data_IF_721954124739
#
_entry.id   IF_721954124739
#
_cell.length_a   1.000
_cell.length_b   1.000
_cell.length_c   1.000
_cell.angle_alpha   90.00
_cell.angle_beta   90.00
_cell.angle_gamma   90.00
#
_symmetry.space_group_name_H-M   'P 1'
#
loop_
_entity.id
_entity.type
_entity.pdbx_description
1 polymer ?
#
# COMPACT_ATOMS: atom_id res chain seq x y z
N UNK A 1 -6.86 0.84 -2.29
CA UNK A 1 -5.67 1.58 -2.50
C UNK A 1 -5.19 1.48 -2.66
N UNK A 2 -4.02 1.50 -3.68
CA UNK A 2 -2.81 0.83 -3.89
C UNK A 2 -1.66 2.32 -3.98
N UNK A 3 -0.63 2.00 -4.34
CA UNK A 3 1.02 2.65 -4.41
C UNK A 3 1.08 2.69 -6.13
N UNK A 4 2.02 4.23 -6.13
CA UNK A 4 1.63 4.68 -7.50
C UNK A 4 3.21 4.21 -8.16
N UNK A 5 3.61 2.79 -7.89
CA UNK A 5 4.83 2.03 -8.45
C UNK A 5 4.01 1.64 -9.98
N UNK A 6 4.71 1.93 -11.04
CA UNK A 6 4.84 1.06 -12.62
C UNK A 6 4.21 -0.14 -12.41
N UNK A 7 4.40 -0.95 -11.98
CA UNK A 7 4.12 -2.33 -11.58
C UNK A 7 3.04 -2.08 -11.19
N UNK A 8 1.61 -1.42 -10.45
CA UNK A 8 0.87 -1.48 -9.52
C UNK A 8 -0.35 -0.85 -10.34
N UNK A 9 -0.62 -1.65 -11.70
CA UNK A 9 -1.73 -1.88 -12.90
C UNK A 9 -2.72 -2.80 -13.17
N UNK A 10 -3.33 -2.54 -13.83
CA UNK A 10 -4.27 -3.79 -14.34
C UNK A 10 -3.36 -4.90 -15.25
N UNK A 11 -2.40 -4.58 -16.26
CA UNK A 11 -1.20 -5.35 -17.06
C UNK A 11 -1.87 -6.69 -16.29
N UNK A 12 -1.18 -6.51 -15.40
CA UNK A 12 -0.63 -8.23 -14.56
C UNK A 12 -1.82 -8.94 -14.81
N UNK A 13 -2.92 -8.54 -14.58
CA UNK A 13 -4.32 -9.31 -14.28
C UNK A 13 -4.21 -10.30 -15.89
N UNK A 14 -4.45 -9.70 -17.18
CA UNK A 14 -4.28 -10.12 -18.16
C UNK A 14 -3.20 -10.97 -18.76
N UNK A 15 -2.00 -10.63 -17.90
CA UNK A 15 -0.63 -11.55 -18.10
C UNK A 15 -0.75 -13.05 -17.75
N UNK A 16 -1.31 -13.20 -16.27
CA UNK A 16 -1.92 -14.20 -15.54
C UNK A 16 -3.06 -14.90 -16.15
N UNK A 17 -3.89 -14.43 -16.38
CA UNK A 17 -5.61 -14.96 -16.43
C UNK A 17 -6.33 -14.83 -17.84
N UNK A 18 -6.85 -15.54 -18.10
CA UNK A 18 -7.48 -15.30 -19.74
C UNK A 18 -8.60 -14.15 -19.57
N UNK A 19 -8.56 -13.86 -20.67
CA UNK A 19 -8.90 -12.36 -20.86
C UNK A 19 -10.28 -12.19 -19.88
N UNK A 20 -11.37 -13.06 -20.17
CA UNK A 20 -12.64 -12.63 -19.34
C UNK A 20 -12.88 -12.54 -17.83
N UNK A 21 -11.76 -13.60 -17.53
CA UNK A 21 -11.58 -13.84 -16.34
C UNK A 21 -10.58 -12.28 -15.82
N UNK A 22 -9.72 -12.02 -16.14
CA UNK A 22 -8.53 -10.68 -15.53
C UNK A 22 -9.96 -9.69 -15.67
N UNK A 23 -11.07 -9.61 -16.65
CA UNK A 23 -11.93 -8.47 -16.78
C UNK A 23 -12.78 -8.51 -15.49
N UNK A 24 -13.39 -10.15 -15.19
CA UNK A 24 -14.61 -10.28 -14.29
C UNK A 24 -13.92 -10.23 -13.26
N UNK A 25 -12.72 -10.46 -12.58
CA UNK A 25 -12.11 -9.56 -11.32
C UNK A 25 -11.80 -8.03 -11.30
N UNK A 26 -11.20 -7.49 -12.05
CA UNK A 26 -10.96 -6.00 -12.50
C UNK A 26 -12.61 -5.63 -12.37
N UNK A 27 -13.55 -5.81 -12.81
CA UNK A 27 -14.97 -5.22 -12.29
C UNK A 27 -15.55 -5.44 -11.07
N UNK A 28 -14.90 -5.93 -10.20
CA UNK A 28 -14.78 -6.17 -8.52
C UNK A 28 -14.18 -5.28 -7.66
N UNK A 29 -12.75 -3.94 -8.58
CA UNK A 29 -12.21 -3.17 -7.32
C UNK A 29 -12.12 -2.32 -8.21
N UNK A 30 -12.23 -0.83 -7.59
CA UNK A 30 -11.82 0.49 -7.96
C UNK A 30 -10.03 0.78 -7.56
N UNK A 31 -9.45 0.94 -8.53
CA UNK A 31 -8.27 1.31 -8.05
C UNK A 31 -7.97 2.77 -7.44
N UNK A 32 -8.27 3.35 -5.94
CA UNK A 32 -7.35 4.20 -5.71
C UNK A 32 -5.77 4.56 -5.30
N UNK A 33 -5.62 5.42 -6.15
CA UNK A 33 -4.17 5.93 -6.19
C UNK A 33 -4.00 6.25 -4.71
N UNK A 34 -2.40 6.03 -4.04
CA UNK A 34 -1.79 7.25 -3.23
C UNK A 34 -1.40 8.28 -4.15
N UNK A 35 -1.66 9.67 -3.35
CA UNK A 35 -0.20 10.48 -4.06
C UNK A 35 0.48 10.40 -4.53
N UNK A 36 1.36 10.70 -5.17
CA UNK A 36 2.85 10.51 -5.56
C UNK A 36 3.14 11.36 -4.37
N UNK A 37 4.64 10.56 -4.00
CA UNK A 37 5.39 10.57 -2.82
C UNK A 37 4.98 10.74 -1.42
N UNK A 38 3.93 10.12 -1.43
CA UNK A 38 2.83 9.91 0.00
C UNK A 38 2.42 8.66 0.20
N UNK A 39 3.68 7.45 -0.05
CA UNK A 39 3.91 6.36 0.27
C UNK A 39 3.70 6.28 1.93
N UNK A 40 4.30 6.70 2.71
CA UNK A 40 3.58 6.63 3.85
C UNK A 40 2.52 6.59 4.80
N UNK A 41 1.35 7.31 3.78
CA UNK A 41 -0.11 7.27 3.91
C UNK A 41 -0.66 6.14 3.44
N UNK A 42 0.41 4.77 2.81
CA UNK A 42 -0.20 3.77 2.24
C UNK A 42 -0.54 2.45 3.66
N UNK A 43 -1.24 1.65 3.52
CA UNK A 43 -1.56 0.69 4.62
C UNK A 43 -0.69 -0.18 4.83
N UNK A 44 -0.21 -0.79 3.76
CA UNK A 44 1.15 -1.67 3.58
C UNK A 44 2.35 -1.10 4.19
N UNK A 45 2.75 0.24 3.93
CA UNK A 45 3.50 0.94 4.64
C UNK A 45 3.78 1.08 5.98
N UNK A 46 2.51 1.30 6.32
CA UNK A 46 2.23 1.66 8.19
C UNK A 46 2.01 0.35 8.60
N UNK A 47 2.05 -1.06 7.98
CA UNK A 47 1.74 -1.92 8.78
C UNK A 47 3.61 -2.58 8.85
N UNK A 48 4.17 -2.77 7.55
CA UNK A 48 5.82 -2.62 7.41
C UNK A 48 6.58 -2.26 8.78
N UNK A 49 6.20 -0.46 8.57
CA UNK A 49 6.67 0.38 9.91
C UNK A 49 6.63 -0.24 11.23
N UNK A 50 5.15 -1.08 11.66
CA UNK A 50 4.92 -1.77 13.19
C UNK A 50 5.97 -3.27 12.76
N UNK A 51 5.65 -3.78 12.42
CA UNK A 51 6.86 -5.11 12.29
C UNK A 51 8.08 -4.68 12.17
N UNK A 52 8.72 -3.43 11.58
CA UNK A 52 10.15 -2.81 11.60
C UNK A 52 10.35 -2.90 13.05
N UNK A 53 9.61 -2.01 13.86
CA UNK A 53 9.77 -1.27 15.55
C UNK A 53 9.79 -2.74 16.29
N UNK A 54 8.60 -3.27 15.67
CA UNK A 54 8.07 -4.80 17.08
C UNK A 54 8.83 -6.25 16.91
N UNK A 55 9.34 -6.26 15.63
CA UNK A 55 10.01 -7.32 14.96
C UNK A 55 11.55 -7.54 14.50
N UNK A 56 11.39 -6.39 13.65
CA UNK A 56 12.52 -6.70 12.76
C UNK A 56 13.77 -4.89 13.55
N UNK A 57 13.45 -5.17 14.61
CA UNK A 57 14.19 -3.61 15.31
C UNK A 57 16.09 -4.22 16.26
N UNK A 58 16.66 -5.18 15.42
CA UNK A 58 17.24 -5.80 15.82
C UNK A 58 18.27 -6.45 14.36
N UNK A 59 19.84 -6.76 14.85
CA UNK A 59 20.67 -7.24 13.34
C UNK A 59 20.01 -8.85 13.70
N UNK A 60 19.43 -9.02 12.46
CA UNK A 60 19.70 -10.80 12.55
C UNK A 60 20.45 -11.54 11.35
N UNK A 61 20.95 -12.22 11.68
CA UNK A 61 22.15 -12.94 10.87
C UNK A 61 21.69 -13.78 9.42
N UNK A 62 20.76 -14.62 9.82
CA UNK A 62 20.29 -15.64 8.92
C UNK A 62 18.49 -15.31 8.49
N UNK A 63 18.18 -15.56 7.07
CA UNK A 63 16.97 -15.08 6.42
C UNK A 63 16.22 -16.05 7.09
N UNK A 64 16.26 -17.50 7.76
CA UNK A 64 15.69 -18.62 8.43
C UNK A 64 15.23 -18.02 9.56
N UNK A 65 15.83 -17.26 10.37
CA UNK A 65 15.38 -16.70 11.49
C UNK A 65 14.66 -15.40 11.50
N UNK A 66 14.72 -14.83 10.59
CA UNK A 66 13.94 -13.27 9.85
C UNK A 66 12.96 -13.84 9.66
N UNK A 67 12.74 -14.78 9.16
CA UNK A 67 11.13 -15.67 8.77
C UNK A 67 10.32 -16.02 9.66
N UNK A 68 11.19 -17.05 10.49
CA UNK A 68 10.41 -17.86 11.51
C UNK A 68 9.97 -16.74 12.82
N UNK A 69 10.76 -15.33 12.87
CA UNK A 69 10.60 -14.25 13.71
C UNK A 69 8.67 -13.29 13.04
N UNK A 70 9.11 -13.15 11.55
CA UNK A 70 7.87 -12.79 11.29
C UNK A 70 6.51 -13.40 11.11
N UNK A 71 6.66 -15.01 10.89
CA UNK A 71 5.34 -15.54 10.96
C UNK A 71 5.22 -15.61 12.36
N UNK A 72 6.12 -15.48 13.65
CA UNK A 72 5.78 -15.74 14.53
C UNK A 72 4.60 -14.26 15.17
N UNK A 73 5.14 -13.11 14.34
CA UNK A 73 5.09 -11.99 14.90
C UNK A 73 3.26 -11.72 13.98
N UNK A 74 3.30 -12.31 12.98
CA UNK A 74 1.80 -12.17 11.95
C UNK A 74 1.17 -12.94 12.66
N UNK A 75 1.44 -14.33 12.98
CA UNK A 75 0.28 -14.79 13.80
C UNK A 75 -0.30 -14.29 15.42
N UNK A 76 0.57 -13.66 16.18
CA UNK A 76 0.27 -12.69 17.40
C UNK A 76 -0.67 -11.73 16.81
N UNK A 77 -0.36 -10.96 15.74
CA UNK A 77 -0.68 -9.55 15.20
C UNK A 77 -2.79 -10.31 14.66
N UNK A 78 -2.35 -11.31 14.16
CA UNK A 78 -3.38 -11.38 13.33
C UNK A 78 -4.38 -12.27 14.21
N UNK A 79 -4.19 -13.07 15.52
CA UNK A 79 -4.99 -13.13 16.64
C UNK A 79 -5.39 -12.22 17.31
N UNK A 80 -5.13 -11.37 17.30
CA UNK A 80 -5.18 -10.07 18.13
C UNK A 80 -6.50 -8.62 17.56
N UNK A 81 -6.85 -9.37 16.12
CA UNK A 81 -7.40 -8.61 15.68
C UNK A 81 -7.49 -7.34 15.38
N UNK A 82 -6.59 -6.24 15.51
CA UNK A 82 -6.40 -5.31 15.95
C UNK A 82 -6.72 -4.58 13.93
N UNK A 83 -7.82 -3.59 14.48
CA UNK A 83 -7.85 -2.74 13.21
C UNK A 83 -6.76 -1.70 13.15
N UNK A 84 -6.65 -0.89 11.99
CA UNK A 84 -5.72 0.31 11.96
C UNK A 84 -7.12 1.70 12.29
N UNK A 85 -6.81 1.78 13.41
CA UNK A 85 -7.06 3.71 13.86
C UNK A 85 -6.59 4.42 13.08
N UNK A 86 -7.50 4.67 12.24
CA UNK A 86 -7.25 5.65 10.93
C UNK A 86 -7.55 7.12 11.07
N UNK A 87 -6.63 7.59 11.97
CA UNK A 87 -6.23 9.11 12.43
C UNK A 87 -6.46 10.51 11.26
N UNK A 88 -6.28 10.17 10.14
CA UNK A 88 -5.82 10.85 8.90
C UNK A 88 -7.07 11.44 8.28
N UNK A 89 -7.25 12.74 8.78
CA UNK A 89 -8.52 12.78 7.62
C UNK A 89 -8.47 14.00 6.41
N UNK A 90 -9.26 14.53 5.60
CA UNK A 90 -8.95 15.66 4.89
C UNK A 90 -8.78 16.75 5.38
N UNK A 91 -9.02 17.61 6.35
CA UNK A 91 -8.05 18.74 6.94
C UNK A 91 -6.82 18.23 6.97
N UNK A 92 -6.35 17.29 7.86
CA UNK A 92 -4.60 16.85 7.67
C UNK A 92 -4.07 17.42 6.29
N UNK A 93 -4.86 16.61 5.34
CA UNK A 93 -4.57 16.42 3.89
C UNK A 93 -4.09 18.10 3.61
N UNK A 94 -5.38 18.73 3.92
CA UNK A 94 -5.19 20.12 2.98
C UNK A 94 -3.91 21.00 3.85
N UNK A 95 -3.89 20.59 5.12
CA UNK A 95 -2.67 21.55 5.55
C UNK A 95 -1.29 20.80 5.22
N UNK A 96 -0.87 19.47 4.86
CA UNK A 96 0.30 18.90 5.24
C UNK A 96 0.96 18.35 3.83
N UNK A 97 -0.22 18.19 2.58
CA UNK A 97 0.24 17.85 1.50
C UNK A 97 -0.23 19.41 0.43
N UNK A 98 0.05 20.74 1.07
CA UNK A 98 -0.69 21.82 0.43
C UNK A 98 0.70 22.30 -0.43
N UNK A 99 2.25 21.87 0.20
CA UNK A 99 3.32 22.06 0.10
C UNK A 99 3.95 21.19 -1.05
N UNK A 100 3.41 19.92 -0.91
CA UNK A 100 3.58 18.64 -1.65
C UNK A 100 3.12 19.05 -3.34
N UNK A 101 1.92 20.06 -3.22
CA UNK A 101 1.34 19.76 -3.87
C UNK A 101 0.52 21.51 -4.06
N UNK A 102 1.54 22.30 -4.94
CA UNK A 102 1.42 23.84 -5.10
C UNK A 102 0.08 23.83 -6.66
N UNK A 103 -1.21 24.28 -6.01
CA UNK A 103 -2.10 24.74 -7.63
C UNK A 103 -1.23 24.22 -8.66
N UNK A 104 -1.99 23.23 -9.32
CA UNK A 104 -1.07 23.39 -10.41
C UNK A 104 -1.57 21.50 -10.65
N UNK A 105 -2.71 21.45 -10.84
CA UNK A 105 -2.99 20.11 -11.72
C UNK A 105 -3.20 20.72 -12.91
N UNK A 106 -2.26 20.69 -13.49
CA UNK A 106 -2.44 21.16 -15.11
C UNK A 106 -1.12 19.00 -15.43
N UNK A 107 -2.28 18.13 -16.53
CA UNK A 107 -1.78 17.47 -16.90
C UNK A 107 -1.22 16.22 -15.91
N UNK A 108 -1.57 14.89 -15.41
CA UNK A 108 -1.52 13.68 -15.75
C UNK A 108 -2.70 12.90 -15.74
N UNK A 109 -4.03 13.14 -16.46
CA UNK A 109 -4.77 12.31 -16.97
C UNK A 109 -5.37 12.34 -18.36
N UNK A 110 -4.20 11.78 -18.44
CA UNK A 110 -4.49 11.27 -19.84
C UNK A 110 -3.10 9.73 -20.21
N UNK A 111 -4.11 8.94 -20.27
CA UNK A 111 -4.31 7.72 -20.99
C UNK A 111 -4.01 6.43 -20.23
N UNK A 112 -5.58 6.28 -20.53
CA UNK A 112 -6.32 4.76 -20.86
C UNK A 112 -7.94 5.00 -21.10
N UNK A 113 -8.67 5.05 -22.70
CA UNK A 113 -9.40 4.75 -23.22
C UNK A 113 -9.47 3.04 -23.25
#
# INVERSE_FOLDING_TARGET
MVDQLNTHNSAPFYQFFPPDEAQAYLDRFEFHYTPKKVSWLNIAGIGLGVLKRQCLNCRIYHAATSDRRIAAWQAHRNAADRLIDWQFNTNDARIKLRRLYSVGMEEDQQVHG
#
